data_IF_818602372163
#
_entry.id   IF_818602372163
#
_cell.length_a   1.000
_cell.length_b   1.000
_cell.length_c   1.000
_cell.angle_alpha   90.00
_cell.angle_beta   90.00
_cell.angle_gamma   90.00
#
_symmetry.space_group_name_H-M   'P 1'
#
loop_
_entity.id
_entity.type
_entity.pdbx_description
1 polymer ?
#
# COMPACT_ATOMS: atom_id res chain seq x y z
N UNK A 1 -33.23 -33.64 -8.33
CA UNK A 1 -33.82 -32.68 -7.35
C UNK A 1 -32.67 -31.82 -7.45
N UNK A 2 -32.15 -30.26 -8.16
CA UNK A 2 -31.27 -29.61 -8.07
C UNK A 2 -31.08 -29.06 -6.99
N UNK A 3 -29.80 -28.40 -6.77
CA UNK A 3 -29.56 -26.65 -6.72
C UNK A 3 -27.98 -26.64 -6.40
N UNK A 4 -27.62 -26.41 -7.65
CA UNK A 4 -27.21 -25.30 -7.97
C UNK A 4 -26.16 -24.93 -6.99
N UNK A 5 -24.42 -24.39 -7.79
CA UNK A 5 -23.97 -23.83 -7.12
C UNK A 5 -23.90 -21.93 -6.84
N UNK A 6 -23.40 -21.47 -5.76
CA UNK A 6 -23.53 -20.42 -5.22
C UNK A 6 -22.07 -19.54 -5.36
N UNK A 7 -21.46 -19.53 -6.42
CA UNK A 7 -20.51 -18.36 -6.52
C UNK A 7 -21.02 -17.17 -6.29
N UNK A 8 -21.02 -16.37 -5.51
CA UNK A 8 -21.24 -15.27 -5.80
C UNK A 8 -20.87 -13.99 -6.80
N UNK A 9 -22.26 -13.33 -6.80
CA UNK A 9 -22.64 -12.11 -7.97
C UNK A 9 -21.13 -11.67 -8.39
N UNK A 10 -20.66 -11.74 -9.56
CA UNK A 10 -19.76 -11.51 -10.45
C UNK A 10 -19.62 -9.48 -10.44
N UNK A 11 -19.00 -8.72 -9.15
CA UNK A 11 -18.86 -7.64 -9.17
C UNK A 11 -17.91 -7.56 -10.63
N UNK A 12 -18.31 -6.76 -11.60
CA UNK A 12 -17.69 -6.26 -12.58
C UNK A 12 -16.57 -5.41 -12.25
N UNK A 13 -15.32 -6.34 -12.34
CA UNK A 13 -13.65 -6.15 -12.15
C UNK A 13 -14.06 -4.63 -13.05
N UNK A 14 -13.83 -3.04 -12.81
CA UNK A 14 -13.04 -2.72 -13.34
C UNK A 14 -11.95 -2.92 -14.67
N UNK A 15 -11.63 -2.61 -15.63
CA UNK A 15 -11.00 -2.96 -16.89
C UNK A 15 -9.16 -2.63 -16.14
N UNK A 16 -8.71 -3.87 -15.81
CA UNK A 16 -7.28 -3.08 -15.35
C UNK A 16 -6.35 -2.89 -16.36
N UNK A 17 -6.37 -2.12 -17.36
CA UNK A 17 -5.81 -1.96 -18.64
C UNK A 17 -6.60 -1.48 -19.45
N UNK A 18 -5.92 -1.58 -21.34
CA UNK A 18 -6.41 -1.12 -22.47
C UNK A 18 -7.44 -2.08 -23.28
N UNK A 19 -7.19 -3.93 -22.53
CA UNK A 19 -7.89 -4.70 -23.27
C UNK A 19 -7.86 -5.48 -22.62
N UNK A 20 -9.05 -6.67 -22.96
CA UNK A 20 -9.50 -7.26 -22.00
C UNK A 20 -8.77 -8.27 -21.93
N UNK A 21 -8.50 -9.23 -20.79
CA UNK A 21 -7.63 -10.31 -19.70
C UNK A 21 -7.92 -11.72 -20.93
N UNK A 22 -6.31 -12.34 -21.11
CA UNK A 22 -6.08 -13.31 -22.25
C UNK A 22 -6.95 -14.65 -21.41
N UNK A 23 -6.50 -14.65 -19.62
CA UNK A 23 -7.16 -15.81 -18.85
C UNK A 23 -7.73 -15.30 -17.82
N UNK A 24 -8.77 -15.95 -17.43
CA UNK A 24 -9.51 -15.52 -16.05
C UNK A 24 -9.46 -16.71 -15.01
N UNK A 25 -8.48 -17.69 -15.54
CA UNK A 25 -8.24 -18.95 -15.09
C UNK A 25 -7.65 -19.27 -13.74
N UNK A 26 -7.76 -19.90 -12.23
CA UNK A 26 -7.46 -19.50 -11.40
C UNK A 26 -6.59 -20.55 -11.48
N UNK A 27 -5.14 -20.28 -10.15
CA UNK A 27 -4.17 -20.98 -10.61
C UNK A 27 -4.51 -22.69 -10.35
N UNK A 28 -3.63 -23.55 -10.55
CA UNK A 28 -4.12 -25.24 -10.15
C UNK A 28 -3.24 -25.45 -8.71
N UNK A 29 -3.04 -26.36 -8.15
CA UNK A 29 -2.42 -27.16 -7.12
C UNK A 29 -0.78 -26.97 -7.41
N UNK A 30 -0.32 -27.60 -8.88
CA UNK A 30 0.74 -27.08 -8.61
C UNK A 30 1.32 -25.96 -9.15
N UNK A 31 0.63 -24.89 -9.67
CA UNK A 31 1.33 -23.68 -9.55
C UNK A 31 0.97 -23.46 -8.26
N UNK A 32 0.48 -23.49 -7.03
CA UNK A 32 0.45 -23.29 -5.77
C UNK A 32 1.51 -23.32 -5.10
N UNK A 33 2.00 -24.62 -5.57
CA UNK A 33 3.31 -25.23 -4.91
C UNK A 33 4.22 -24.64 -5.39
N UNK A 34 4.23 -24.87 -6.64
CA UNK A 34 5.44 -23.49 -7.17
C UNK A 34 5.73 -22.49 -6.72
N UNK A 35 4.88 -21.51 -7.00
CA UNK A 35 5.00 -20.41 -5.96
C UNK A 35 5.40 -20.40 -4.72
N UNK A 36 5.23 -21.29 -3.84
CA UNK A 36 5.56 -21.66 -2.35
C UNK A 36 6.93 -21.97 -2.70
N UNK A 37 7.71 -23.14 -3.62
CA UNK A 37 8.96 -22.96 -3.47
C UNK A 37 10.00 -21.58 -4.04
N UNK A 38 9.55 -20.67 -5.02
CA UNK A 38 9.80 -19.69 -5.54
C UNK A 38 9.78 -18.51 -4.28
N UNK A 39 9.16 -18.33 -3.45
CA UNK A 39 8.99 -17.58 -2.33
C UNK A 39 10.21 -18.20 -1.45
N UNK A 40 10.30 -19.46 -0.94
CA UNK A 40 11.39 -19.71 -0.70
C UNK A 40 12.63 -19.62 -0.98
N UNK A 41 13.15 -19.58 -2.22
CA UNK A 41 13.99 -19.60 -2.83
C UNK A 41 14.24 -18.01 -2.64
N UNK A 42 13.13 -17.13 -3.15
CA UNK A 42 13.71 -15.61 -2.94
C UNK A 42 13.80 -15.29 -1.70
N UNK A 43 13.32 -15.96 -0.30
CA UNK A 43 13.97 -15.82 0.74
C UNK A 43 15.44 -15.73 1.22
N UNK A 44 15.87 -17.15 1.03
CA UNK A 44 17.38 -17.69 0.93
C UNK A 44 18.06 -16.95 0.39
N UNK A 45 17.60 -16.33 -0.61
CA UNK A 45 18.38 -15.42 -1.46
C UNK A 45 18.37 -13.42 -0.67
N UNK A 46 17.62 -13.62 0.27
CA UNK A 46 17.79 -12.36 1.63
C UNK A 46 17.21 -10.79 0.84
N UNK A 47 15.85 -11.46 -0.23
CA UNK A 47 15.16 -10.46 -1.12
C UNK A 47 14.04 -10.31 -0.36
N UNK A 48 13.73 -10.34 0.75
CA UNK A 48 12.62 -10.19 1.26
C UNK A 48 13.26 -9.29 2.64
N UNK A 49 12.52 -8.21 3.42
CA UNK A 49 12.74 -7.41 4.46
C UNK A 49 12.25 -8.42 5.17
N UNK A 50 12.86 -8.29 6.58
CA UNK A 50 12.55 -8.97 7.68
C UNK A 50 11.73 -7.75 8.65
N UNK A 51 11.19 -8.73 9.98
CA UNK A 51 10.20 -7.69 10.24
C UNK A 51 10.84 -6.64 11.36
N UNK A 52 12.14 -6.79 11.38
CA UNK A 52 12.35 -5.72 12.37
C UNK A 52 13.02 -4.27 11.47
N UNK A 53 13.48 -4.91 9.92
CA UNK A 53 13.74 -3.83 9.03
C UNK A 53 12.64 -2.90 8.74
N UNK A 54 11.75 -3.76 8.24
CA UNK A 54 10.20 -2.68 8.12
C UNK A 54 9.63 -2.04 9.05
N UNK A 55 9.95 -2.73 10.66
CA UNK A 55 9.65 -1.73 11.87
C UNK A 55 10.10 -0.85 11.69
N UNK A 56 11.65 -0.89 11.48
CA UNK A 56 12.53 0.58 11.58
C UNK A 56 12.16 1.06 10.59
N UNK A 57 11.99 1.16 9.34
CA UNK A 57 11.00 2.29 7.95
C UNK A 57 10.32 2.86 8.75
N UNK A 58 9.46 2.10 9.12
CA UNK A 58 7.89 2.70 10.02
C UNK A 58 8.39 3.43 10.93
N UNK A 59 9.09 3.37 11.73
CA UNK A 59 8.97 4.20 12.79
C UNK A 59 9.99 5.61 12.26
N UNK A 60 11.28 5.54 11.54
CA UNK A 60 11.62 6.70 10.71
C UNK A 60 10.56 7.67 10.26
N UNK A 61 9.69 6.36 9.33
CA UNK A 61 8.42 7.25 8.37
C UNK A 61 7.79 8.24 9.33
N UNK A 62 7.22 7.69 10.42
CA UNK A 62 6.49 8.10 11.87
C UNK A 62 7.23 9.60 12.20
N UNK A 63 8.26 9.16 12.81
CA UNK A 63 8.96 10.59 13.18
C UNK A 63 9.13 11.39 12.21
N UNK A 64 9.67 11.12 10.09
CA UNK A 64 9.71 12.33 9.21
C UNK A 64 7.94 12.79 9.40
N UNK A 65 7.24 12.29 9.34
CA UNK A 65 5.69 12.91 9.29
C UNK A 65 5.62 13.96 10.29
N UNK A 66 5.51 13.45 11.68
CA UNK A 66 5.78 14.40 12.62
C UNK A 66 6.40 15.50 12.82
N UNK A 67 7.63 15.79 12.29
CA UNK A 67 8.90 16.54 12.10
C UNK A 67 8.16 17.88 10.95
N UNK A 68 7.63 16.95 9.74
CA UNK A 68 6.47 17.72 8.97
C UNK A 68 5.54 18.43 9.29
N UNK A 69 4.89 17.77 10.16
CA UNK A 69 3.97 18.48 10.57
C UNK A 69 3.99 20.07 11.54
N UNK A 70 4.41 19.63 12.38
CA UNK A 70 5.20 20.63 13.34
C UNK A 70 5.98 21.68 12.68
N UNK A 71 6.66 21.78 11.81
CA UNK A 71 7.31 23.13 10.73
C UNK A 71 6.32 23.51 10.61
N UNK A 72 5.26 22.62 9.77
CA UNK A 72 4.36 23.35 8.58
C UNK A 72 2.99 24.16 9.83
N UNK A 73 2.92 23.81 10.93
CA UNK A 73 2.17 24.37 11.95
C UNK A 73 2.99 25.42 12.50
N UNK A 74 4.25 25.96 12.27
CA UNK A 74 5.24 26.60 13.13
C UNK A 74 5.59 28.14 11.92
N UNK A 75 5.75 27.56 10.59
CA UNK A 75 5.49 28.55 9.24
C UNK A 75 4.19 29.45 9.00
N UNK A 76 3.04 28.50 9.59
CA UNK A 76 1.83 28.71 8.98
C UNK A 76 1.41 29.90 10.35
N UNK A 77 1.94 29.41 11.40
CA UNK A 77 1.71 30.66 12.65
C UNK A 77 2.66 31.86 12.57
N UNK A 78 4.18 31.32 12.05
CA UNK A 78 4.85 32.52 11.51
C UNK A 78 4.33 33.58 10.91
N UNK A 79 3.54 32.91 9.69
CA UNK A 79 2.91 33.50 8.93
C UNK A 79 1.37 34.48 8.80
N UNK A 80 0.77 33.96 10.03
CA UNK A 80 -0.62 34.20 10.31
C UNK A 80 -0.06 35.71 11.29
N UNK A 81 0.92 35.11 11.91
CA UNK A 81 1.35 36.38 12.96
C UNK A 81 1.98 38.35 12.48
N UNK A 82 2.69 37.63 11.26
CA UNK A 82 3.36 38.43 10.39
C UNK A 82 2.17 39.11 9.52
N UNK A 83 0.83 38.32 9.72
CA UNK A 83 -0.15 39.25 8.55
C UNK A 83 -1.29 39.93 9.67
N UNK A 84 -1.43 39.46 10.98
CA UNK A 84 -2.28 40.36 11.71
C UNK A 84 -1.35 41.61 12.01
N UNK A 85 -0.01 41.72 12.12
CA UNK A 85 0.80 43.04 12.75
C UNK A 85 0.76 44.11 11.69
N UNK A 86 0.50 43.52 9.97
CA UNK A 86 0.12 44.68 8.70
C UNK A 86 -1.07 44.95 8.71
N UNK A 87 -2.07 44.64 8.89
CA UNK A 87 -3.66 45.48 9.20
C UNK A 87 -3.67 46.59 9.90
N UNK A 88 -2.72 46.46 11.03
CA UNK A 88 -2.97 47.45 12.38
C UNK A 88 -2.13 48.60 12.16
N UNK A 89 -1.81 48.97 10.63
CA UNK A 89 -0.77 50.50 10.93
C UNK A 89 -1.66 50.92 9.30
#
# INVERSE_FOLDING_TARGET
MSKENGLGEARETPCLGVSQPISKALPDARDLRLTAQLVECLKNFNLFETDEEMHARIEVLRKLNSLVKVWVRKVSESKVYRFACNTSS
#
